data_IF_554706073240
#
_entry.id   IF_554706073240
#
_cell.length_a   1.000
_cell.length_b   1.000
_cell.length_c   1.000
_cell.angle_alpha   90.00
_cell.angle_beta   90.00
_cell.angle_gamma   90.00
#
_symmetry.space_group_name_H-M   'P 1'
#
loop_
_entity.id
_entity.type
_entity.pdbx_description
1 polymer ?
#
# COMPACT_ATOMS: atom_id res chain seq x y z
N UNK A 1 -10.79 -2.14 -7.06
CA UNK A 1 -9.79 -1.74 -6.14
C UNK A 1 -9.23 -1.08 -5.25
N UNK A 2 -9.05 -1.03 -4.11
CA UNK A 2 -8.96 -0.21 -3.44
C UNK A 2 -8.93 1.02 -3.51
N UNK A 3 -8.07 1.70 -4.74
CA UNK A 3 -7.92 2.85 -4.95
C UNK A 3 -9.03 3.41 -5.31
N UNK A 4 -10.08 3.16 -6.14
CA UNK A 4 -11.16 3.69 -6.16
C UNK A 4 -11.69 4.24 -5.35
N UNK A 5 -11.31 4.16 -4.06
CA UNK A 5 -12.36 4.21 -2.90
C UNK A 5 -11.62 5.86 -2.37
N UNK A 6 -10.09 5.68 -2.75
CA UNK A 6 -9.38 7.36 -2.25
C UNK A 6 -9.50 8.46 -3.65
N UNK A 7 -10.80 8.20 -4.51
CA UNK A 7 -11.05 9.20 -5.52
C UNK A 7 -9.97 9.02 -6.50
N UNK A 8 -8.84 8.16 -6.45
CA UNK A 8 -7.98 7.74 -7.18
C UNK A 8 -8.10 6.70 -8.71
N UNK A 9 -8.06 7.21 -10.11
CA UNK A 9 -7.31 6.89 -11.25
C UNK A 9 -6.60 5.94 -11.13
N UNK A 10 -5.74 5.17 -10.60
CA UNK A 10 -4.57 4.87 -10.60
C UNK A 10 -3.95 4.19 -12.28
N UNK A 11 -2.57 4.52 -12.10
CA UNK A 11 -1.82 4.17 -12.85
C UNK A 11 -1.28 2.63 -12.68
N UNK A 12 -1.43 1.71 -13.21
CA UNK A 12 -0.83 0.64 -13.38
C UNK A 12 0.65 0.13 -13.68
N UNK A 13 1.33 -0.54 -12.59
CA UNK A 13 2.72 -0.44 -12.70
C UNK A 13 3.01 -1.88 -12.73
N UNK A 14 2.69 -2.71 -12.60
CA UNK A 14 2.81 -4.05 -12.06
C UNK A 14 0.99 -4.76 -12.26
N UNK A 15 1.16 -5.44 -12.79
CA UNK A 15 -0.36 -6.20 -13.25
C UNK A 15 -0.02 -7.80 -13.51
N UNK A 16 0.54 -8.84 -12.10
CA UNK A 16 0.78 -10.30 -11.91
C UNK A 16 0.07 -10.96 -11.19
N UNK A 17 0.54 -12.06 -11.04
CA UNK A 17 -0.71 -13.19 -10.53
C UNK A 17 -0.68 -12.98 -8.72
N UNK A 18 0.51 -12.99 -8.28
CA UNK A 18 0.93 -12.58 -6.90
C UNK A 18 -0.06 -10.95 -6.62
N UNK A 19 0.54 -10.09 -7.39
CA UNK A 19 0.02 -8.62 -7.15
C UNK A 19 -0.41 -7.72 -8.20
N UNK A 20 -1.19 -6.81 -7.79
CA UNK A 20 -1.77 -5.58 -8.52
C UNK A 20 -1.32 -4.09 -7.76
N UNK A 21 -0.48 -3.63 -8.59
CA UNK A 21 0.16 -2.11 -8.36
C UNK A 21 -0.23 -1.12 -9.26
N UNK A 22 -0.84 -0.49 -8.28
CA UNK A 22 -1.16 1.27 -8.94
C UNK A 22 -0.41 2.42 -7.92
N UNK A 23 -0.29 3.44 -9.26
CA UNK A 23 0.22 4.88 -8.91
C UNK A 23 -1.21 5.45 -9.02
N UNK A 24 -1.25 6.48 -8.10
CA UNK A 24 -1.94 7.76 -7.91
C UNK A 24 -1.14 8.79 -7.73
N UNK A 25 -1.41 9.71 -8.48
CA UNK A 25 -0.90 10.68 -8.58
C UNK A 25 -1.98 12.19 -8.77
N UNK A 26 -1.77 12.95 -7.80
CA UNK A 26 -2.78 14.25 -6.98
C UNK A 26 -2.17 14.98 -6.71
N UNK A 27 -3.42 16.23 -6.63
CA UNK A 27 -2.97 17.46 -5.93
C UNK A 27 -2.73 17.10 -4.41
N UNK A 28 -3.47 16.13 -3.82
CA UNK A 28 -2.99 15.72 -2.39
C UNK A 28 -1.63 15.17 -2.22
N UNK A 29 -1.04 14.75 -3.33
CA UNK A 29 0.10 13.53 -3.27
C UNK A 29 -0.25 12.80 -4.01
N UNK A 30 1.09 11.80 -3.75
CA UNK A 30 1.29 10.39 -4.90
C UNK A 30 1.17 9.34 -3.22
N UNK A 31 0.87 8.23 -4.02
CA UNK A 31 0.94 7.39 -3.30
C UNK A 31 0.50 5.57 -3.71
N UNK A 32 1.11 4.69 -3.63
CA UNK A 32 1.09 3.40 -3.89
C UNK A 32 0.14 2.79 -3.87
N UNK A 33 -0.74 2.00 -4.39
CA UNK A 33 -1.56 0.91 -3.73
C UNK A 33 -1.40 0.02 -4.47
N UNK A 34 -1.15 -1.17 -3.48
CA UNK A 34 -0.72 -2.80 -4.06
C UNK A 34 -1.92 -3.37 -3.26
N UNK A 35 -2.57 -4.30 -4.38
CA UNK A 35 -3.50 -5.32 -4.23
C UNK A 35 -2.86 -6.59 -4.17
N UNK A 36 -4.02 -7.79 -3.55
CA UNK A 36 -3.11 -8.88 -3.76
C UNK A 36 -4.37 -9.96 -3.51
N UNK A 37 -4.01 -11.39 -4.10
CA UNK A 37 -5.20 -12.11 -4.17
C UNK A 37 -5.39 -13.04 -3.05
N UNK A 38 -4.59 -12.83 -1.71
CA UNK A 38 -4.26 -13.66 -0.98
C UNK A 38 -3.64 -12.85 0.03
N UNK A 39 -4.05 -13.05 1.51
CA UNK A 39 -3.42 -12.27 2.54
C UNK A 39 -1.64 -12.90 2.40
N UNK A 40 -1.75 -14.15 2.68
CA UNK A 40 0.06 -14.25 2.64
C UNK A 40 0.64 -13.62 1.58
N UNK A 41 0.50 -13.59 0.51
CA UNK A 41 0.92 -12.82 -0.47
C UNK A 41 1.14 -11.38 -0.09
N UNK A 42 0.32 -10.25 0.58
CA UNK A 42 0.49 -9.18 0.93
C UNK A 42 1.26 -9.06 2.08
N UNK A 43 1.44 -10.20 3.40
CA UNK A 43 2.46 -10.31 4.39
C UNK A 43 3.91 -10.98 3.75
N UNK A 44 4.10 -11.62 3.15
CA UNK A 44 5.21 -12.21 2.09
C UNK A 44 5.64 -10.83 1.45
N UNK A 45 4.93 -9.71 0.61
CA UNK A 45 5.61 -8.26 0.14
C UNK A 45 5.68 -7.67 0.84
N UNK A 46 4.93 -7.36 2.48
CA UNK A 46 5.20 -6.77 3.32
C UNK A 46 6.98 -7.17 4.03
N UNK A 47 6.75 -8.37 3.93
CA UNK A 47 8.54 -8.54 4.70
C UNK A 47 9.72 -8.75 3.52
N UNK A 48 9.26 -8.10 2.41
CA UNK A 48 10.31 -8.39 1.40
C UNK A 48 10.35 -6.70 1.27
N UNK A 49 9.66 -5.79 1.54
CA UNK A 49 9.08 -4.55 1.75
C UNK A 49 10.32 -3.94 2.86
N UNK A 50 10.08 -4.41 3.80
CA UNK A 50 11.05 -3.82 5.06
C UNK A 50 12.23 -3.74 5.05
N UNK A 51 13.28 -4.41 4.35
CA UNK A 51 14.82 -3.49 3.80
C UNK A 51 14.71 -2.48 3.29
N UNK A 52 13.65 -2.16 2.53
CA UNK A 52 13.66 -0.46 2.19
C UNK A 52 12.79 0.43 3.30
N UNK A 53 12.18 -0.06 4.33
CA UNK A 53 11.43 0.18 5.60
C UNK A 53 10.50 1.07 5.04
N UNK A 54 9.68 2.31 6.13
CA UNK A 54 9.18 3.28 5.50
C UNK A 54 7.87 2.95 6.61
N UNK A 55 6.29 3.65 6.60
CA UNK A 55 5.42 3.23 7.21
C UNK A 55 4.63 3.09 6.20
N UNK A 56 3.37 2.23 6.40
CA UNK A 56 2.45 1.34 5.15
C UNK A 56 1.00 1.72 6.08
N UNK A 57 -0.28 1.57 5.08
CA UNK A 57 -1.14 1.83 5.58
C UNK A 57 -1.86 0.23 5.23
N UNK A 58 -1.85 -0.54 6.01
CA UNK A 58 -2.14 -1.71 5.41
C UNK A 58 -3.53 -2.20 6.11
N UNK A 59 -4.34 -3.09 5.40
CA UNK A 59 -5.57 -3.96 5.31
C UNK A 59 -6.23 -5.04 4.28
N UNK A 60 -7.11 -5.66 4.44
CA UNK A 60 -7.23 -6.77 4.10
C UNK A 60 -6.50 -7.11 2.94
N UNK A 61 -5.39 -7.84 2.01
CA UNK A 61 -4.93 -8.09 0.66
C UNK A 61 -4.63 -6.99 0.00
N UNK A 62 -4.64 -5.71 1.49
CA UNK A 62 -3.54 -4.58 0.60
C UNK A 62 -3.20 -3.81 0.80
N UNK A 63 -2.41 -3.10 0.54
CA UNK A 63 -1.03 -2.18 1.37
C UNK A 63 -1.07 -1.10 0.31
N UNK A 64 -0.92 0.30 1.43
CA UNK A 64 -0.49 1.69 0.21
C UNK A 64 0.65 2.15 0.95
N UNK A 65 1.48 2.59 -0.06
CA UNK A 65 3.08 3.78 0.39
C UNK A 65 2.50 5.02 0.15
N UNK A 66 2.74 5.20 0.90
CA UNK A 66 2.85 7.09 1.14
C UNK A 66 3.61 8.19 2.28
N UNK A 67 3.40 9.51 2.12
CA UNK A 67 4.10 10.00 3.26
C UNK A 67 3.26 9.97 4.27
N UNK A 68 4.07 10.02 5.49
CA UNK A 68 3.08 9.28 6.74
C UNK A 68 2.38 10.44 6.97
N UNK A 69 2.26 11.43 6.64
CA UNK A 69 0.89 12.50 6.77
C UNK A 69 -0.22 12.35 5.57
N UNK A 70 0.23 11.79 4.55
CA UNK A 70 -0.62 11.24 3.78
C UNK A 70 -1.72 10.02 4.13
N UNK A 71 -0.59 8.75 4.62
CA UNK A 71 -1.06 8.02 4.78
C UNK A 71 -1.98 8.11 6.36
N UNK A 72 -1.88 9.03 6.92
CA UNK A 72 -3.14 9.26 7.91
C UNK A 72 -4.00 10.21 7.91
N UNK A 73 -4.14 10.59 6.71
CA UNK A 73 -5.50 10.78 5.71
C UNK A 73 -5.82 10.12 5.32
N UNK A 74 -5.68 9.13 4.06
CA UNK A 74 -5.96 7.93 3.28
C UNK A 74 -7.01 7.07 4.66
N UNK A 75 -6.09 6.36 5.73
CA UNK A 75 -6.61 6.41 6.57
C UNK A 75 -8.36 6.50 7.12
N UNK A 76 -8.38 7.81 7.22
CA UNK A 76 -9.87 8.19 7.37
C UNK A 76 -10.72 7.63 6.35
N UNK A 77 -10.28 7.10 5.00
CA UNK A 77 -11.00 6.80 4.06
C UNK A 77 -11.43 5.52 4.09
N UNK A 78 -10.32 4.88 4.07
CA UNK A 78 -9.66 3.48 3.47
C UNK A 78 -10.16 2.26 4.73
N UNK A 79 -9.47 2.61 5.94
CA UNK A 79 -9.19 2.03 7.29
C UNK A 79 -8.17 1.47 7.49
N UNK A 80 -8.15 0.32 8.12
CA UNK A 80 -6.83 -0.21 8.08
C UNK A 80 -5.72 0.63 9.39
N UNK A 81 -4.87 0.08 9.19
CA UNK A 81 -3.93 0.34 10.16
C UNK A 81 -2.54 0.79 9.32
N UNK A 82 -1.66 1.27 10.40
CA UNK A 82 -0.80 2.11 10.02
C UNK A 82 0.78 0.88 10.32
N UNK A 83 1.52 0.53 9.52
CA UNK A 83 2.67 -0.52 9.64
C UNK A 83 3.78 -0.03 9.75
N UNK A 84 4.96 0.20 10.41
CA UNK A 84 5.93 0.84 10.78
C UNK A 84 6.84 -0.78 9.94
N UNK A 85 7.29 -0.61 8.90
CA UNK A 85 8.45 -1.62 8.51
C UNK A 85 9.73 -1.32 8.75
N UNK A 86 10.28 -2.20 9.23
CA UNK A 86 11.64 -2.01 9.74
C UNK A 86 12.54 -3.44 9.83
N UNK A 87 13.74 -3.35 8.95
CA UNK A 87 14.36 -4.69 8.51
C UNK A 87 14.95 -5.59 9.75
N UNK A 88 13.95 -6.17 10.80
CA UNK A 88 14.54 -7.34 11.34
C UNK A 88 15.62 -7.75 10.52
N UNK A 89 16.93 -7.53 10.60
CA UNK A 89 17.94 -8.60 10.66
C UNK A 89 17.92 -9.62 11.98
N UNK A 90 16.86 -10.80 11.51
CA UNK A 90 17.32 -12.01 12.57
C UNK A 90 17.98 -12.57 11.97
#
# INVERSE_FOLDING_TARGET
MIASLTDCKPEIRIEADELREGVCRTARGDWTVTTFPQEKLKETWLDAAAVYGGTYLVGPMWAIGAQPALLKKLRTEVGGELRKLSGTSG
#
